data_IF_296646395757
#
_entry.id   IF_296646395757
#
_cell.length_a   1.000
_cell.length_b   1.000
_cell.length_c   1.000
_cell.angle_alpha   90.00
_cell.angle_beta   90.00
_cell.angle_gamma   90.00
#
_symmetry.space_group_name_H-M   'P 1'
#
loop_
_entity.id
_entity.type
_entity.pdbx_description
1 polymer ?
#
# COMPACT_ATOMS: atom_id res chain seq x y z
N UNK A 1 6.60 63.02 85.04
CA UNK A 1 7.59 62.54 84.39
C UNK A 1 8.11 60.88 84.03
N UNK A 2 7.92 60.59 82.81
CA UNK A 2 8.29 59.18 82.55
C UNK A 2 8.75 58.54 82.97
N UNK A 3 8.25 56.93 82.92
CA UNK A 3 8.68 55.58 82.54
C UNK A 3 9.08 54.77 83.61
N UNK A 4 8.92 53.39 83.66
CA UNK A 4 8.86 52.01 82.57
C UNK A 4 8.00 51.20 83.30
N UNK A 5 7.63 50.06 82.34
CA UNK A 5 7.49 48.40 82.49
C UNK A 5 8.43 47.77 82.42
N UNK A 6 8.33 46.95 82.52
CA UNK A 6 8.55 45.19 82.19
C UNK A 6 8.13 43.91 82.68
N UNK A 7 7.54 43.17 81.80
CA UNK A 7 7.00 41.57 82.81
C UNK A 7 7.08 40.75 81.49
N UNK A 8 7.84 39.52 82.45
CA UNK A 8 8.17 38.24 81.92
C UNK A 8 7.47 37.60 81.39
N UNK A 9 6.83 36.30 80.89
CA UNK A 9 6.53 34.97 80.09
C UNK A 9 6.59 34.38 80.89
N UNK A 10 5.32 33.39 81.27
CA UNK A 10 5.74 31.50 81.39
C UNK A 10 4.79 30.82 80.69
N UNK A 11 4.52 29.73 80.06
CA UNK A 11 4.25 29.01 79.64
C UNK A 11 2.80 27.98 80.07
N UNK A 12 1.81 27.60 79.22
CA UNK A 12 1.44 26.28 79.45
C UNK A 12 1.32 25.51 78.57
N UNK A 13 1.10 24.56 78.55
CA UNK A 13 0.89 23.25 77.57
C UNK A 13 -0.37 22.82 77.52
N UNK A 14 -0.83 22.24 76.22
CA UNK A 14 -2.32 21.76 75.89
C UNK A 14 -2.15 20.54 75.00
N UNK A 15 -2.82 19.50 75.19
CA UNK A 15 -2.23 18.34 74.45
C UNK A 15 -3.74 18.02 73.39
N UNK A 16 -3.49 17.68 72.46
CA UNK A 16 -4.87 18.04 71.32
C UNK A 16 -5.13 16.73 70.54
N UNK A 17 -6.55 16.36 70.67
CA UNK A 17 -7.04 14.81 69.77
C UNK A 17 -6.94 15.15 68.50
N UNK A 18 -6.58 13.67 67.85
CA UNK A 18 -6.97 14.47 66.19
C UNK A 18 -7.68 13.88 65.65
N UNK A 19 -7.81 14.82 64.42
CA UNK A 19 -9.30 14.68 63.67
C UNK A 19 -8.97 14.08 62.64
N UNK A 20 -10.11 13.21 62.05
CA UNK A 20 -10.50 12.73 60.98
C UNK A 20 -10.29 13.41 60.16
N UNK A 21 -9.65 13.55 58.94
CA UNK A 21 -9.38 14.53 57.95
C UNK A 21 -10.28 13.71 56.64
N UNK A 22 -11.42 14.21 56.15
CA UNK A 22 -11.54 13.40 55.11
C UNK A 22 -11.18 13.80 53.56
N UNK A 23 -11.04 13.06 53.08
CA UNK A 23 -9.86 13.19 51.49
C UNK A 23 -11.01 13.52 50.43
N UNK A 24 -11.38 14.53 49.73
CA UNK A 24 -11.53 15.03 48.82
C UNK A 24 -11.96 14.06 47.64
N UNK A 25 -12.81 13.40 47.04
CA UNK A 25 -13.03 12.31 46.10
C UNK A 25 -12.02 13.43 44.56
N UNK A 26 -10.93 12.74 44.27
CA UNK A 26 -10.74 12.85 42.85
C UNK A 26 -11.69 12.29 41.80
N UNK A 27 -12.57 12.96 41.06
CA UNK A 27 -12.77 12.48 39.88
C UNK A 27 -12.06 12.47 38.81
N UNK A 28 -11.89 10.92 38.83
CA UNK A 28 -11.04 10.55 37.60
C UNK A 28 -11.35 10.99 36.08
N UNK A 29 -10.99 11.79 35.70
CA UNK A 29 -11.42 12.07 34.28
C UNK A 29 -10.61 11.29 33.47
N UNK A 30 -11.55 9.77 33.20
CA UNK A 30 -11.24 8.72 32.47
C UNK A 30 -11.55 9.63 30.91
N UNK A 31 -10.49 10.30 30.12
CA UNK A 31 -10.43 10.33 28.99
C UNK A 31 -11.02 9.03 27.75
N UNK A 32 -11.23 9.12 27.64
CA UNK A 32 -11.94 8.13 26.59
C UNK A 32 -11.31 8.18 25.28
N UNK A 33 -10.05 7.80 25.52
CA UNK A 33 -9.34 7.42 24.07
C UNK A 33 -10.00 6.07 23.32
N UNK A 34 -10.85 6.33 22.49
CA UNK A 34 -11.36 4.95 21.94
C UNK A 34 -10.33 4.29 21.21
N UNK A 35 -10.17 3.16 21.26
CA UNK A 35 -9.13 2.48 21.06
C UNK A 35 -9.00 2.07 19.53
N UNK A 36 -8.20 3.11 18.32
CA UNK A 36 -8.09 3.26 16.39
C UNK A 36 -8.12 1.93 16.87
N UNK A 37 -9.06 0.77 16.40
CA UNK A 37 -8.35 -0.37 15.70
C UNK A 37 -7.23 -0.55 15.07
N UNK A 38 -6.21 -1.13 15.71
CA UNK A 38 -4.63 -1.18 14.99
C UNK A 38 -5.02 -1.36 13.30
N UNK A 39 -4.25 -0.92 12.38
CA UNK A 39 -4.24 -1.12 11.30
C UNK A 39 -3.75 -2.27 10.95
N UNK A 40 -4.56 -3.47 10.56
CA UNK A 40 -3.73 -4.54 10.67
C UNK A 40 -3.31 -5.17 9.43
N UNK A 41 -3.94 -4.56 7.84
CA UNK A 41 -4.16 -4.96 6.91
C UNK A 41 -4.11 -3.97 5.88
N UNK A 42 -3.24 -3.67 5.08
CA UNK A 42 -3.24 -2.96 3.64
C UNK A 42 -3.34 -3.75 2.50
N UNK A 43 -4.39 -3.26 1.72
CA UNK A 43 -4.73 -4.12 0.75
C UNK A 43 -4.51 -2.93 -0.46
N UNK A 44 -3.12 -3.22 -1.72
CA UNK A 44 -2.66 -2.74 -2.81
C UNK A 44 -3.23 -2.79 -3.72
N UNK A 45 -4.60 -2.15 -4.82
CA UNK A 45 -4.90 -2.80 -5.93
C UNK A 45 -4.01 -2.16 -6.63
N UNK A 46 -3.58 -3.27 -7.42
CA UNK A 46 -2.27 -2.92 -9.01
C UNK A 46 -3.39 -3.47 -10.01
N UNK A 47 -2.64 -2.67 -10.72
CA UNK A 47 -3.07 -2.70 -12.53
C UNK A 47 -2.16 -2.45 -13.64
N UNK A 48 -2.28 -3.62 -14.28
CA UNK A 48 -0.70 -3.96 -14.91
C UNK A 48 -1.12 -3.62 -16.57
N UNK A 49 0.13 -3.37 -17.19
CA UNK A 49 0.20 -3.21 -18.90
C UNK A 49 -0.09 -2.00 -19.57
N UNK A 50 -0.83 -0.74 -18.53
CA UNK A 50 -1.19 0.18 -18.78
C UNK A 50 -2.56 0.18 -20.07
N UNK A 51 -3.04 -1.19 -19.63
CA UNK A 51 -4.47 -1.33 -20.67
C UNK A 51 -5.19 0.02 -20.61
N UNK A 52 -6.33 0.31 -21.92
CA UNK A 52 -7.12 1.15 -22.09
C UNK A 52 -8.08 1.28 -20.97
N UNK A 53 -8.52 -0.08 -20.48
CA UNK A 53 -9.90 0.03 -19.38
C UNK A 53 -9.46 0.54 -17.93
N UNK A 54 -7.91 0.76 -17.65
CA UNK A 54 -7.45 1.61 -16.68
C UNK A 54 -7.97 2.48 -16.17
N UNK A 55 -8.33 3.88 -16.89
CA UNK A 55 -9.08 4.97 -17.06
C UNK A 55 -10.08 4.99 -16.37
N UNK A 56 -11.10 3.75 -16.74
CA UNK A 56 -12.60 3.71 -15.69
C UNK A 56 -12.20 3.01 -14.74
N UNK A 57 -11.65 2.27 -14.66
CA UNK A 57 -10.80 1.59 -13.21
C UNK A 57 -10.62 2.50 -12.14
N UNK A 58 -9.77 3.80 -12.59
CA UNK A 58 -9.38 5.18 -11.52
C UNK A 58 -10.60 5.16 -11.50
N UNK A 59 -11.61 6.24 -12.00
CA UNK A 59 -12.76 6.57 -11.52
C UNK A 59 -13.57 5.65 -10.77
N UNK A 60 -13.28 4.37 -10.92
CA UNK A 60 -14.12 3.62 -10.13
C UNK A 60 -13.69 3.37 -8.51
N UNK A 61 -12.36 3.52 -8.57
CA UNK A 61 -11.67 3.68 -7.44
C UNK A 61 -11.68 5.32 -6.46
N UNK A 62 -11.45 6.04 -7.17
CA UNK A 62 -11.72 7.32 -6.93
C UNK A 62 -13.16 7.85 -6.31
N UNK A 63 -14.39 7.44 -7.03
CA UNK A 63 -15.75 7.06 -6.54
C UNK A 63 -15.99 6.87 -4.80
N UNK A 64 -15.11 5.83 -4.87
CA UNK A 64 -14.78 5.65 -3.27
C UNK A 64 -13.69 6.16 -2.10
N UNK A 65 -12.82 6.83 -2.29
CA UNK A 65 -11.96 7.58 -2.27
C UNK A 65 -10.31 6.57 -2.10
N UNK A 66 -10.75 5.57 -3.02
CA UNK A 66 -9.36 4.38 -2.83
C UNK A 66 -8.42 4.92 -4.19
N UNK A 67 -7.15 4.01 -3.70
CA UNK A 67 -6.34 4.72 -4.71
C UNK A 67 -5.55 3.69 -4.87
N UNK A 68 -5.46 3.42 -6.32
CA UNK A 68 -4.46 1.87 -6.79
C UNK A 68 -3.08 2.40 -7.69
N UNK A 69 -2.33 1.12 -7.73
CA UNK A 69 -1.24 1.29 -8.55
C UNK A 69 -1.44 0.83 -9.80
N UNK A 70 -1.16 1.62 -10.85
CA UNK A 70 -0.84 1.39 -12.19
C UNK A 70 0.37 1.39 -12.58
N UNK A 71 0.72 0.17 -12.76
CA UNK A 71 2.41 -0.27 -13.53
C UNK A 71 2.13 -0.14 -15.16
N UNK A 72 3.09 0.47 -15.41
CA UNK A 72 2.84 1.29 -17.58
C UNK A 72 4.44 0.26 -17.86
N UNK A 73 3.85 0.07 -19.58
CA UNK A 73 4.70 -0.30 -19.96
C UNK A 73 4.86 0.83 -21.38
N UNK A 74 5.90 2.03 -21.19
CA UNK A 74 6.22 3.06 -21.46
C UNK A 74 6.23 2.94 -22.75
N UNK A 75 6.85 2.24 -23.58
CA UNK A 75 6.58 2.00 -24.99
C UNK A 75 5.43 1.76 -25.38
N UNK A 76 4.64 1.06 -25.23
CA UNK A 76 3.38 0.54 -25.52
C UNK A 76 2.54 1.37 -25.60
N UNK A 77 2.59 2.37 -24.41
CA UNK A 77 1.27 3.81 -24.30
C UNK A 77 1.03 4.47 -25.50
N UNK A 78 -0.06 4.75 -26.10
CA UNK A 78 -0.89 5.15 -27.18
C UNK A 78 -0.80 4.10 -28.42
N UNK A 79 -0.47 2.51 -27.97
CA UNK A 79 -0.92 1.95 -29.39
C UNK A 79 -2.33 1.32 -28.43
N UNK A 80 -2.95 0.67 -29.56
CA UNK A 80 -4.30 0.14 -29.61
C UNK A 80 -4.42 -1.04 -28.32
N UNK A 81 -5.28 -0.74 -27.84
CA UNK A 81 -5.85 -1.28 -26.27
C UNK A 81 -4.58 -0.53 -25.61
N UNK A 82 -4.18 0.22 -25.46
CA UNK A 82 -3.52 0.72 -24.03
C UNK A 82 -3.68 2.31 -23.95
N UNK A 83 -3.83 2.78 -22.73
CA UNK A 83 -3.88 3.98 -22.25
C UNK A 83 -2.85 5.02 -23.39
N UNK A 84 -3.62 6.32 -23.80
CA UNK A 84 -2.88 7.26 -24.14
C UNK A 84 -1.73 8.10 -23.02
N UNK A 85 -0.98 8.97 -23.10
CA UNK A 85 0.31 9.58 -22.09
C UNK A 85 -1.68 10.50 -21.45
N UNK A 86 -2.22 11.08 -21.86
CA UNK A 86 -2.99 11.99 -21.50
C UNK A 86 -3.75 11.33 -20.55
N UNK A 87 -4.44 9.94 -20.71
CA UNK A 87 -5.01 8.88 -19.50
C UNK A 87 -3.88 8.76 -18.90
N UNK A 88 -2.84 8.37 -18.78
CA UNK A 88 -1.99 8.07 -17.65
C UNK A 88 -2.16 9.23 -16.76
N UNK A 89 -2.01 10.83 -17.90
CA UNK A 89 -1.99 12.41 -17.04
C UNK A 89 -3.40 11.90 -15.84
N UNK A 90 -4.20 11.23 -16.39
CA UNK A 90 -5.51 11.83 -15.67
C UNK A 90 -5.56 10.91 -14.58
N UNK A 91 -4.91 9.49 -14.59
CA UNK A 91 -5.10 8.64 -13.54
C UNK A 91 -3.90 9.35 -12.69
N UNK A 92 -3.04 9.68 -12.95
CA UNK A 92 -1.42 10.17 -11.86
C UNK A 92 -2.69 11.54 -11.29
N UNK A 93 -3.08 12.16 -11.87
CA UNK A 93 -3.79 13.45 -11.29
C UNK A 93 -4.96 13.53 -10.69
N UNK A 94 -5.94 12.09 -10.15
CA UNK A 94 -6.42 11.64 -9.66
C UNK A 94 -6.20 10.89 -7.91
N UNK A 95 -4.48 11.08 -7.74
CA UNK A 95 -4.00 10.59 -6.85
C UNK A 95 -3.37 9.41 -7.02
N UNK A 96 -3.33 8.58 -8.39
CA UNK A 96 -2.65 7.11 -8.40
C UNK A 96 -1.68 6.93 -8.66
N UNK A 97 -1.09 6.02 -7.80
CA UNK A 97 0.45 5.81 -8.47
C UNK A 97 0.60 5.03 -9.36
N UNK A 98 1.64 5.88 -10.08
CA UNK A 98 2.22 5.43 -11.60
C UNK A 98 3.77 4.33 -11.51
N UNK A 99 3.43 3.17 -11.54
CA UNK A 99 5.06 2.77 -11.67
C UNK A 99 5.15 1.97 -12.97
N UNK A 100 6.59 1.59 -12.76
CA UNK A 100 7.14 0.91 -13.90
C UNK A 100 6.48 -0.56 -14.44
N UNK A 101 6.53 -1.01 -15.43
CA UNK A 101 6.45 -2.28 -16.17
C UNK A 101 7.51 -3.16 -17.18
N UNK A 102 8.51 -2.26 -17.04
CA UNK A 102 9.22 -2.48 -18.38
C UNK A 102 8.78 -1.83 -19.51
N UNK A 103 9.34 -1.43 -20.52
CA UNK A 103 9.29 -0.88 -21.53
C UNK A 103 8.47 -1.42 -22.21
N UNK A 104 8.56 -2.96 -23.04
CA UNK A 104 7.94 -3.72 -23.91
C UNK A 104 7.30 -5.05 -23.10
N UNK A 105 7.16 -5.07 -21.91
CA UNK A 105 6.31 -6.40 -21.16
C UNK A 105 7.25 -7.77 -21.80
N UNK A 106 8.98 -7.32 -21.57
CA UNK A 106 9.25 -8.79 -21.85
C UNK A 106 9.39 -9.63 -20.80
N UNK A 107 9.66 -11.32 -21.06
CA UNK A 107 10.03 -11.53 -19.67
C UNK A 107 11.96 -11.63 -19.34
N UNK A 108 12.17 -11.42 -18.12
CA UNK A 108 13.65 -10.84 -17.84
C UNK A 108 13.97 -11.74 -17.42
N UNK A 109 14.07 -12.94 -16.69
CA UNK A 109 14.71 -13.67 -16.72
C UNK A 109 15.26 -14.99 -18.02
N UNK A 110 14.73 -14.64 -19.50
CA UNK A 110 15.56 -14.80 -20.66
C UNK A 110 16.07 -13.52 -21.38
N UNK A 111 16.54 -12.58 -20.99
CA UNK A 111 17.21 -11.83 -21.19
C UNK A 111 18.57 -11.73 -20.60
N UNK A 112 19.47 -10.95 -21.11
CA UNK A 112 20.71 -10.94 -20.61
C UNK A 112 20.81 -9.78 -19.85
N UNK A 113 21.42 -9.40 -18.82
CA UNK A 113 21.49 -8.09 -17.59
C UNK A 113 21.60 -6.95 -18.42
N UNK A 114 22.24 -7.11 -19.35
CA UNK A 114 22.48 -5.97 -20.60
C UNK A 114 20.72 -5.32 -20.54
N UNK A 115 20.04 -6.41 -21.25
CA UNK A 115 19.29 -5.73 -22.20
C UNK A 115 18.06 -6.28 -20.62
N UNK A 116 17.89 -6.44 -19.50
CA UNK A 116 17.06 -6.43 -18.33
C UNK A 116 17.53 -5.04 -18.07
N UNK A 117 18.48 -4.61 -18.15
CA UNK A 117 18.79 -3.14 -17.73
C UNK A 117 18.11 -2.39 -18.79
N UNK A 118 17.89 -2.23 -19.96
CA UNK A 118 17.55 -1.53 -20.80
C UNK A 118 16.11 -1.13 -20.43
N UNK A 119 15.71 -2.89 -20.72
CA UNK A 119 13.96 -2.73 -20.43
C UNK A 119 13.45 -2.08 -18.95
N UNK A 120 14.22 -2.38 -17.49
CA UNK A 120 14.16 -1.45 -16.73
C UNK A 120 14.52 -0.25 -16.20
N UNK A 121 15.67 0.45 -16.79
CA UNK A 121 16.17 1.80 -17.07
C UNK A 121 15.11 2.72 -17.64
N UNK A 122 14.89 2.45 -19.06
CA UNK A 122 14.59 3.33 -20.01
C UNK A 122 13.26 3.74 -19.69
N UNK A 123 12.42 2.27 -19.60
CA UNK A 123 10.98 2.15 -18.77
C UNK A 123 11.12 3.32 -17.81
N UNK A 124 11.62 3.67 -16.81
CA UNK A 124 11.59 4.44 -15.55
C UNK A 124 11.95 5.94 -16.30
N UNK A 125 13.12 5.90 -16.97
CA UNK A 125 13.60 7.50 -17.37
C UNK A 125 12.63 7.97 -18.36
N UNK A 126 11.88 6.79 -18.79
CA UNK A 126 10.36 7.71 -19.70
C UNK A 126 9.58 7.48 -19.01
N UNK A 127 9.23 7.39 -17.94
CA UNK A 127 8.03 7.97 -16.92
C UNK A 127 8.73 8.90 -16.10
N UNK A 128 9.72 8.95 -15.71
CA UNK A 128 10.21 10.15 -15.21
C UNK A 128 10.54 11.84 -16.13
N UNK A 129 10.69 11.35 -17.56
CA UNK A 129 10.40 12.50 -18.30
C UNK A 129 8.78 13.07 -18.96
N UNK A 130 8.17 11.67 -18.30
CA UNK A 130 6.47 12.25 -18.26
C UNK A 130 6.32 13.35 -16.96
N UNK A 131 7.54 13.40 -16.07
CA UNK A 131 6.54 14.14 -15.12
C UNK A 131 6.41 12.78 -13.62
N UNK A 132 6.46 11.62 -13.76
CA UNK A 132 6.08 10.60 -12.87
C UNK A 132 7.89 10.05 -12.28
N UNK A 133 7.60 9.72 -10.83
CA UNK A 133 8.40 9.44 -9.78
C UNK A 133 8.37 7.94 -9.54
N UNK A 134 7.98 7.57 -10.42
CA UNK A 134 8.35 6.14 -9.85
C UNK A 134 9.35 5.53 -9.12
N UNK A 135 8.43 4.66 -8.06
CA UNK A 135 9.22 4.10 -7.05
C UNK A 135 9.66 2.46 -6.66
N UNK A 136 8.24 1.96 -7.49
CA UNK A 136 7.54 1.03 -7.62
C UNK A 136 7.72 0.00 -8.75
N UNK A 137 8.39 -1.17 -9.06
CA UNK A 137 8.41 -1.82 -10.35
C UNK A 137 7.62 -3.22 -10.15
N UNK A 138 6.68 -3.73 -11.34
CA UNK A 138 6.54 -4.96 -11.75
C UNK A 138 7.22 -5.49 -12.65
N UNK A 139 7.40 -6.80 -12.24
CA UNK A 139 8.01 -7.81 -13.35
C UNK A 139 7.29 -8.49 -14.35
N UNK A 140 7.00 -8.33 -15.47
CA UNK A 140 6.42 -9.13 -16.44
C UNK A 140 6.02 -10.37 -16.13
N UNK A 141 4.80 -11.13 -16.24
CA UNK A 141 5.31 -12.66 -16.04
C UNK A 141 5.19 -12.98 -14.89
N UNK A 142 5.51 -11.82 -13.34
CA UNK A 142 6.09 -12.10 -12.53
C UNK A 142 7.76 -12.78 -12.64
N UNK A 143 8.29 -12.73 -13.79
CA UNK A 143 9.42 -13.42 -13.55
C UNK A 143 10.63 -11.94 -13.60
N UNK A 144 11.40 -13.01 -12.56
CA UNK A 144 12.39 -11.95 -11.93
C UNK A 144 13.87 -13.54 -11.88
N UNK A 145 14.99 -12.52 -12.00
CA UNK A 145 16.26 -13.54 -11.45
C UNK A 145 17.14 -12.32 -10.26
N UNK A 146 17.98 -12.83 -9.58
CA UNK A 146 19.01 -11.77 -9.39
C UNK A 146 19.58 -10.84 -9.68
N UNK A 147 19.80 -11.04 -11.08
CA UNK A 147 20.01 -9.63 -12.30
C UNK A 147 19.18 -8.71 -12.10
N UNK A 148 17.88 -9.45 -12.55
CA UNK A 148 16.53 -8.50 -12.68
C UNK A 148 16.29 -7.26 -11.44
N UNK A 149 16.70 -8.08 -10.12
CA UNK A 149 16.30 -7.61 -8.73
C UNK A 149 17.49 -6.27 -8.53
N UNK A 150 18.84 -6.96 -8.89
CA UNK A 150 19.86 -6.15 -8.72
C UNK A 150 19.50 -4.37 -10.21
N UNK A 151 19.39 -5.09 -11.37
CA UNK A 151 19.13 -3.88 -11.82
C UNK A 151 17.96 -2.99 -11.58
N UNK A 152 16.81 -3.73 -10.92
CA UNK A 152 15.49 -2.63 -10.71
C UNK A 152 16.30 -1.72 -9.68
N UNK A 153 17.26 -1.82 -8.62
CA UNK A 153 17.50 -0.96 -7.93
C UNK A 153 18.66 -0.55 -8.06
N UNK A 154 20.05 -0.89 -9.04
CA UNK A 154 20.37 -0.10 -9.93
C UNK A 154 19.83 0.99 -10.63
N UNK A 155 18.23 0.81 -11.04
CA UNK A 155 17.75 1.68 -12.50
C UNK A 155 17.02 2.56 -11.04
N UNK A 156 17.13 2.32 -9.91
CA UNK A 156 16.60 3.47 -9.08
C UNK A 156 14.78 2.99 -8.68
N UNK A 157 14.63 1.69 -9.13
CA UNK A 157 13.68 1.25 -8.34
C UNK A 157 13.92 1.37 -7.05
N UNK A 158 12.60 1.39 -5.48
CA UNK A 158 13.09 1.53 -4.30
C UNK A 158 12.21 -0.30 -4.19
N UNK A 159 11.30 -0.53 -4.06
CA UNK A 159 10.34 -1.90 -4.21
C UNK A 159 10.37 -2.21 -6.03
N UNK A 160 10.47 -3.76 -5.90
CA UNK A 160 9.54 -4.55 -7.01
C UNK A 160 8.95 -5.75 -6.72
N UNK A 161 7.78 -5.86 -7.28
CA UNK A 161 7.14 -7.02 -6.99
C UNK A 161 6.99 -8.01 -7.77
N UNK A 162 6.63 -9.45 -7.79
CA UNK A 162 6.48 -10.58 -8.72
C UNK A 162 5.16 -11.24 -8.84
N UNK A 163 4.60 -12.00 -9.22
CA UNK A 163 3.74 -12.43 -9.32
C UNK A 163 3.48 -14.12 -8.23
N UNK A 164 3.06 -14.39 -7.38
CA UNK A 164 2.71 -15.05 -6.72
C UNK A 164 3.45 -15.29 -5.78
N UNK A 165 3.95 -16.49 -4.58
CA UNK A 165 3.89 -16.56 -3.36
C UNK A 165 3.45 -16.33 -1.81
N UNK A 166 2.41 -15.84 -2.33
CA UNK A 166 0.90 -15.48 -1.66
C UNK A 166 -0.26 -16.55 -1.27
N UNK A 167 -0.73 -16.69 -0.52
CA UNK A 167 -2.26 -17.91 -0.50
C UNK A 167 -2.90 -17.67 -1.63
N UNK A 168 -3.14 -18.53 -2.46
CA UNK A 168 -4.41 -18.78 -3.40
C UNK A 168 -4.85 -20.38 -3.69
N UNK A 169 -5.56 -20.72 -4.68
CA UNK A 169 -5.99 -21.80 -4.86
C UNK A 169 -5.31 -22.90 -4.69
N UNK A 170 -3.57 -22.63 -5.33
CA UNK A 170 -3.34 -23.52 -5.80
C UNK A 170 -1.97 -23.59 -4.99
N UNK A 171 -1.47 -22.69 -4.12
CA UNK A 171 -0.89 -22.67 -2.45
C UNK A 171 -1.70 -22.62 -1.11
N UNK A 172 -2.30 -23.58 -0.83
CA UNK A 172 -3.47 -23.19 0.40
C UNK A 172 -2.50 -22.83 1.68
N UNK A 173 -0.94 -23.24 1.65
CA UNK A 173 0.13 -23.25 2.79
C UNK A 173 0.93 -21.96 2.65
N UNK A 174 0.83 -20.94 1.45
CA UNK A 174 1.42 -19.87 1.29
C UNK A 174 0.69 -18.98 2.51
N UNK A 175 1.36 -17.71 2.95
CA UNK A 175 0.90 -17.03 3.63
C UNK A 175 0.00 -16.01 2.47
N UNK A 176 -0.70 -15.42 3.94
CA UNK A 176 -2.40 -14.89 2.97
C UNK A 176 -1.78 -13.51 2.76
N UNK A 177 -0.45 -12.85 3.27
CA UNK A 177 -0.60 -11.90 2.99
C UNK A 177 1.50 -11.79 3.11
N UNK A 178 1.82 -10.45 2.52
CA UNK A 178 3.26 -10.37 2.52
C UNK A 178 3.43 -9.50 4.03
N UNK A 179 4.56 -9.58 4.39
CA UNK A 179 4.61 -8.84 5.74
C UNK A 179 5.23 -7.09 5.46
N UNK A 180 4.42 -6.53 6.27
CA UNK A 180 4.85 -4.72 6.47
C UNK A 180 6.19 -4.36 6.20
N UNK A 181 7.31 -5.44 6.53
CA UNK A 181 8.53 -4.74 6.22
C UNK A 181 9.06 -6.00 5.62
N UNK A 182 9.06 -6.29 4.33
CA UNK A 182 9.76 -7.04 3.77
C UNK A 182 11.32 -7.34 3.17
N UNK A 183 12.34 -8.62 3.83
CA UNK A 183 13.56 -8.57 3.63
C UNK A 183 13.85 -8.47 2.58
N UNK A 184 13.25 -9.03 1.78
CA UNK A 184 13.08 -8.86 0.18
C UNK A 184 12.51 -7.72 -0.82
N UNK A 185 13.21 -6.38 -0.65
CA UNK A 185 12.22 -5.54 -1.43
C UNK A 185 12.23 -5.44 -2.75
N UNK A 186 12.85 -6.47 -3.19
CA UNK A 186 12.91 -6.18 -5.11
C UNK A 186 12.23 -7.91 -5.23
N UNK A 187 11.48 -8.59 -4.14
CA UNK A 187 11.03 -9.48 -4.50
C UNK A 187 9.49 -9.49 -4.13
N UNK A 188 8.70 -8.29 -4.07
CA UNK A 188 7.39 -8.56 -2.79
C UNK A 188 6.62 -9.38 -3.73
N UNK A 189 6.08 -10.48 -2.65
CA UNK A 189 5.03 -11.37 -3.24
C UNK A 189 3.42 -10.86 -3.40
N UNK A 190 3.01 -11.62 -4.25
CA UNK A 190 1.26 -11.07 -4.54
C UNK A 190 1.02 -12.93 -4.54
N UNK A 191 -0.58 -12.46 -4.46
CA UNK A 191 -1.35 -13.92 -5.21
C UNK A 191 -1.07 -14.21 -6.37
N UNK A 192 -1.51 -15.33 -6.96
CA UNK A 192 -1.36 -15.01 -8.82
C UNK A 192 -2.48 -14.02 -9.15
N UNK A 193 -2.38 -13.59 -10.47
CA UNK A 193 -3.18 -12.24 -11.31
C UNK A 193 -5.02 -12.52 -11.22
N UNK A 194 -5.95 -11.52 -10.87
CA UNK A 194 -7.12 -12.11 -11.23
C UNK A 194 -7.66 -12.31 -12.71
N UNK A 195 -8.22 -13.37 -12.82
CA UNK A 195 -8.52 -13.80 -14.05
C UNK A 195 -9.78 -14.11 -14.25
N UNK A 196 -10.37 -14.65 -15.58
CA UNK A 196 -11.70 -14.42 -16.18
C UNK A 196 -12.17 -15.88 -15.32
N UNK A 197 -11.77 -16.35 -14.62
CA UNK A 197 -12.44 -17.74 -13.89
C UNK A 197 -12.21 -16.89 -12.51
N UNK A 198 -11.80 -16.23 -11.90
CA UNK A 198 -11.18 -15.77 -10.25
C UNK A 198 -12.79 -15.35 -10.17
N UNK A 199 -13.03 -15.74 -9.19
CA UNK A 199 -14.83 -15.77 -8.85
C UNK A 199 -14.94 -14.28 -7.70
N UNK A 200 -15.96 -12.83 -7.62
CA UNK A 200 -16.20 -12.29 -6.51
C UNK A 200 -15.70 -13.12 -5.13
N UNK A 201 -15.98 -14.07 -4.86
CA UNK A 201 -16.08 -14.94 -3.83
C UNK A 201 -14.22 -15.46 -3.39
N UNK A 202 -13.64 -15.11 -4.34
CA UNK A 202 -12.24 -15.37 -4.22
C UNK A 202 -11.89 -14.52 -4.06
N UNK A 203 -11.89 -13.55 -4.61
CA UNK A 203 -10.83 -12.03 -4.40
C UNK A 203 -11.37 -11.85 -3.26
N UNK A 204 -12.60 -11.94 -2.49
CA UNK A 204 -12.71 -11.24 -1.15
C UNK A 204 -12.28 -12.27 -0.05
N UNK A 205 -11.97 -13.90 -0.35
CA UNK A 205 -11.70 -14.74 0.18
C UNK A 205 -10.13 -14.40 1.21
N UNK A 206 -9.32 -13.40 -0.19
CA UNK A 206 -7.75 -13.67 -0.07
C UNK A 206 -7.48 -12.49 1.12
N UNK A 207 -8.39 -11.51 0.64
CA UNK A 207 -8.44 -10.29 1.76
C UNK A 207 -9.33 -10.39 3.42
N UNK A 208 -10.12 -11.65 2.75
CA UNK A 208 -10.47 -11.95 4.63
C UNK A 208 -9.58 -13.00 5.49
N UNK A 209 -8.50 -13.88 4.23
CA UNK A 209 -7.73 -14.66 4.95
C UNK A 209 -6.32 -13.43 5.26
N UNK A 210 -6.00 -12.15 4.35
CA UNK A 210 -5.12 -11.45 5.30
C UNK A 210 -5.51 -10.66 6.66
N UNK A 211 -6.79 -10.12 6.60
CA UNK A 211 -7.05 -10.13 7.68
C UNK A 211 -7.04 -10.57 9.40
N UNK A 212 -7.14 -12.19 8.87
CA UNK A 212 -6.38 -13.06 10.14
C UNK A 212 -4.98 -12.95 10.40
N UNK A 213 -4.25 -12.66 9.82
CA UNK A 213 -2.87 -12.58 9.99
C UNK A 213 -2.15 -11.14 10.14
N UNK A 214 -2.71 -9.92 9.43
CA UNK A 214 -2.61 -8.65 8.59
C UNK A 214 -1.12 -8.72 7.74
N UNK A 215 -0.77 -7.63 7.62
CA UNK A 215 0.00 -7.34 6.38
C UNK A 215 -0.15 -6.46 5.18
N UNK A 216 0.41 -6.23 4.14
CA UNK A 216 0.11 -5.80 2.69
C UNK A 216 -0.20 -7.12 2.06
N UNK A 217 -1.70 -7.18 1.35
CA UNK A 217 -1.99 -7.90 -0.14
C UNK A 217 -1.77 -7.35 -1.02
N UNK A 218 -1.18 -7.77 -2.15
CA UNK A 218 -1.09 -6.89 -3.54
C UNK A 218 -2.18 -7.58 -4.13
N UNK A 219 -3.29 -7.05 -4.72
CA UNK A 219 -3.61 -7.77 -5.54
C UNK A 219 -3.51 -7.63 -7.56
N UNK A 220 -3.85 -8.09 -7.83
CA UNK A 220 -3.06 -8.02 -9.57
C UNK A 220 -4.06 -7.88 -10.49
N UNK A 221 -4.49 -7.28 -10.99
CA UNK A 221 -5.86 -6.92 -11.99
C UNK A 221 -4.64 -6.49 -13.44
N UNK A 222 -5.39 -7.16 -14.46
CA UNK A 222 -4.94 -6.54 -16.00
C UNK A 222 -6.13 -5.63 -16.43
N UNK A 223 -6.94 -6.51 -17.08
CA UNK A 223 -8.34 -5.73 -18.25
C UNK A 223 -9.28 -5.85 -17.40
N UNK A 224 -9.99 -4.89 -17.34
CA UNK A 224 -11.45 -4.45 -16.57
C UNK A 224 -12.53 -4.60 -17.70
N UNK A 225 -12.84 -5.74 -17.76
CA UNK A 225 -14.12 -5.75 -19.41
C UNK A 225 -14.79 -7.06 -19.35
N UNK A 226 -15.80 -7.39 -20.16
CA UNK A 226 -16.52 -8.58 -20.13
C UNK A 226 -15.81 -9.16 -20.98
N UNK A 227 -15.33 -10.41 -20.89
CA UNK A 227 -14.80 -12.09 -22.07
C UNK A 227 -13.68 -11.24 -22.59
N UNK A 228 -12.74 -10.48 -22.58
CA UNK A 228 -11.52 -9.64 -23.17
C UNK A 228 -10.26 -10.44 -22.87
N UNK A 229 -10.35 -11.74 -22.48
CA UNK A 229 -9.65 -12.79 -22.47
C UNK A 229 -8.87 -12.91 -21.20
N UNK A 230 -8.05 -14.11 -20.82
CA UNK A 230 -7.38 -14.72 -19.53
C UNK A 230 -7.10 -14.01 -18.11
N UNK A 231 -6.52 -12.85 -18.82
CA UNK A 231 -6.45 -11.92 -17.67
C UNK A 231 -7.37 -10.86 -17.38
N UNK A 232 -8.54 -11.32 -17.01
CA UNK A 232 -9.36 -9.59 -16.99
C UNK A 232 -10.94 -10.21 -16.14
N UNK A 233 -11.44 -9.23 -15.58
CA UNK A 233 -12.57 -9.19 -14.48
C UNK A 233 -13.67 -8.30 -15.09
N UNK A 234 -14.51 -8.77 -15.16
CA UNK A 234 -16.22 -8.00 -15.46
C UNK A 234 -15.93 -6.75 -14.84
N UNK A 235 -16.43 -5.48 -14.97
CA UNK A 235 -16.63 -4.50 -13.99
C UNK A 235 -17.28 -4.43 -13.52
N UNK A 236 -18.49 -5.21 -13.23
CA UNK A 236 -19.36 -5.25 -12.70
C UNK A 236 -18.68 -6.28 -10.95
N UNK A 237 -17.92 -7.24 -11.39
CA UNK A 237 -16.97 -8.10 -10.23
C UNK A 237 -16.17 -6.93 -9.27
N UNK A 238 -15.40 -6.43 -10.45
CA UNK A 238 -14.97 -5.11 -9.91
C UNK A 238 -15.69 -4.07 -8.99
N UNK A 239 -16.50 -3.43 -9.15
CA UNK A 239 -17.18 -2.87 -8.67
C UNK A 239 -17.85 -3.29 -7.41
N UNK A 240 -18.63 -4.76 -7.30
CA UNK A 240 -19.00 -5.79 -6.23
C UNK A 240 -17.81 -5.24 -5.40
N UNK A 241 -16.95 -6.00 -5.83
CA UNK A 241 -15.87 -6.32 -5.06
C UNK A 241 -15.23 -4.43 -3.88
N UNK A 242 -14.92 -3.79 -4.80
CA UNK A 242 -14.34 -2.31 -4.10
C UNK A 242 -15.53 -1.61 -3.08
N UNK A 243 -16.65 -2.06 -3.46
CA UNK A 243 -17.95 -1.81 -2.53
C UNK A 243 -17.99 -2.62 -1.08
N UNK A 244 -17.59 -3.55 -1.53
CA UNK A 244 -17.69 -4.52 -0.11
C UNK A 244 -16.15 -4.37 0.54
N UNK A 245 -15.25 -3.89 -0.41
CA UNK A 245 -13.98 -3.63 0.66
C UNK A 245 -13.71 -2.45 1.04
N UNK A 246 -14.86 -1.53 0.31
CA UNK A 246 -14.70 0.21 1.35
C UNK A 246 -15.29 -0.48 2.98
N UNK A 247 -16.40 -1.32 2.98
CA UNK A 247 -16.72 -1.77 4.04
C UNK A 247 -15.55 -2.38 5.20
N UNK A 248 -15.00 -2.67 4.59
CA UNK A 248 -13.56 -3.58 6.00
C UNK A 248 -12.78 -2.29 6.64
N UNK A 249 -12.88 -1.36 6.57
CA UNK A 249 -12.22 -0.17 6.75
C UNK A 249 -12.21 -0.21 8.71
N UNK A 250 -13.65 -0.62 8.81
CA UNK A 250 -14.10 -0.55 10.47
C UNK A 250 -13.58 -1.77 11.22
N UNK A 251 -13.12 -2.38 9.66
CA UNK A 251 -11.85 -4.15 10.37
C UNK A 251 -10.42 -3.59 10.38
N UNK A 252 -10.06 -2.79 10.22
CA UNK A 252 -9.01 -2.36 10.62
C UNK A 252 -8.21 -2.71 8.96
N UNK A 253 -9.22 -2.97 8.01
CA UNK A 253 -8.11 -3.19 6.27
C UNK A 253 -8.49 -1.68 5.66
N UNK A 254 -6.97 -1.18 5.58
CA UNK A 254 -7.16 0.17 4.27
C UNK A 254 -6.44 -0.62 2.93
N UNK A 255 -7.17 0.66 2.00
CA UNK A 255 -6.58 0.64 0.54
C UNK A 255 -5.80 1.69 0.80
N UNK A 256 -4.39 1.04 -0.18
CA UNK A 256 -3.09 2.40 0.14
C UNK A 256 -2.50 1.69 -1.31
N UNK A 257 -1.34 2.70 -1.95
CA UNK A 257 -0.48 2.74 -3.22
C UNK A 257 0.52 1.50 -2.76
N UNK A 258 1.20 0.78 -3.64
CA UNK A 258 2.32 0.24 -3.18
C UNK A 258 3.35 0.76 -2.60
N UNK A 259 3.60 2.17 -2.96
CA UNK A 259 4.66 3.11 -2.47
C UNK A 259 4.12 3.43 -1.26
N UNK A 260 3.02 3.93 -0.70
CA UNK A 260 2.43 4.08 0.52
C UNK A 260 2.52 2.60 1.56
N UNK A 261 1.94 1.52 1.11
CA UNK A 261 1.96 0.15 1.65
C UNK A 261 3.25 -0.37 2.16
N UNK A 262 4.76 0.12 1.39
CA UNK A 262 5.89 0.07 1.45
C UNK A 262 6.47 0.36 2.17
N UNK A 263 6.14 1.72 2.28
CA UNK A 263 6.82 2.76 2.31
C UNK A 263 8.31 3.28 1.71
N UNK A 264 7.77 3.44 0.34
CA UNK A 264 9.01 3.13 -0.40
C UNK A 264 9.37 4.61 -0.71
N UNK A 265 10.69 4.91 -0.98
CA UNK A 265 11.18 6.05 -0.89
C UNK A 265 11.89 6.24 -2.68
N UNK A 266 11.65 7.49 -2.96
CA UNK A 266 12.41 8.14 -3.96
C UNK A 266 13.96 8.11 -4.02
N UNK A 267 13.99 7.76 -5.10
CA UNK A 267 15.83 7.58 -4.98
C UNK A 267 16.32 8.55 -6.65
N UNK A 268 17.29 8.65 -6.64
CA UNK A 268 17.64 9.47 -8.08
C UNK A 268 17.50 8.60 -9.33
N UNK A 269 17.29 8.49 -10.24
CA UNK A 269 17.28 8.54 -11.82
C UNK A 269 18.42 7.42 -11.79
N UNK A 270 18.67 6.40 -12.70
CA UNK A 270 20.09 6.10 -13.19
C UNK A 270 21.04 7.11 -14.11
N UNK A 271 22.52 7.41 -13.65
CA UNK A 271 23.12 8.02 -14.91
C UNK A 271 23.52 6.78 -15.71
N UNK A 272 23.12 7.72 -17.19
CA UNK A 272 23.77 7.15 -18.15
C UNK A 272 24.38 6.27 -18.68
#
# INVERSE_FOLDING_TARGET
MRIARWAAALLVALIGVPAMSAMPAQASSAETAKPSKKVSTVVSLTFDDGDVTHLAVARMLEKRKMRGTFYINTETIGDELKLTRAQVASIAKGGHEIGGHTLTHVRLSELLPSEQRVQICDDRRTLAAWGYRATTLAYPFGAEDADAKKVARQCGYDVARTVGGLKEWGCPRCPAAEISRPKDRYGIRTPGSVRDDTSLREIKQQVLDAEKTGGILPLVFHRVCDGCGVYSVPPKILDDFLGWLATRKSHGTVVKTMHDALGAKYRPLPNQ
#
